data_IF_034356827498
#
_entry.id   IF_034356827498
#
_cell.length_a   1.000
_cell.length_b   1.000
_cell.length_c   1.000
_cell.angle_alpha   90.00
_cell.angle_beta   90.00
_cell.angle_gamma   90.00
#
_symmetry.space_group_name_H-M   'P 1'
#
loop_
_entity.id
_entity.type
_entity.pdbx_description
1 polymer ?
#
# COMPACT_ATOMS: atom_id res chain seq x y z
N UNK A 1 4.24 7.55 -7.97
CA UNK A 1 4.76 8.38 -7.30
C UNK A 1 4.95 9.69 -7.66
N UNK A 2 4.22 10.93 -7.63
CA UNK A 2 4.33 12.13 -8.06
C UNK A 2 5.41 13.01 -6.84
N UNK A 3 6.89 13.96 -7.38
CA UNK A 3 7.27 14.39 -5.95
C UNK A 3 6.58 15.59 -4.91
N UNK A 4 6.56 15.74 -3.89
CA UNK A 4 6.01 16.66 -3.29
C UNK A 4 6.27 18.08 -3.94
N UNK A 5 5.23 19.24 -3.76
CA UNK A 5 5.62 20.67 -3.98
C UNK A 5 6.67 21.07 -4.52
N UNK A 6 7.61 20.62 -2.97
CA UNK A 6 8.65 21.47 -2.64
C UNK A 6 9.88 20.01 -3.03
N UNK A 7 9.92 19.34 -3.58
CA UNK A 7 10.81 17.90 -4.00
C UNK A 7 11.04 17.76 -5.36
N UNK A 8 12.41 18.10 -6.00
CA UNK A 8 12.34 17.72 -7.23
C UNK A 8 12.33 15.91 -7.32
N UNK A 9 12.27 15.75 -8.81
CA UNK A 9 11.91 14.23 -9.53
C UNK A 9 13.63 13.86 -9.32
N UNK A 10 14.26 14.50 -8.65
CA UNK A 10 15.77 13.65 -9.02
C UNK A 10 16.03 13.65 -7.05
N UNK A 11 15.04 14.56 -6.22
CA UNK A 11 15.59 13.67 -4.95
C UNK A 11 14.29 12.87 -4.28
N UNK A 12 12.97 12.77 -4.77
CA UNK A 12 12.56 11.63 -5.24
C UNK A 12 13.14 10.13 -5.02
N UNK A 13 13.74 10.49 -6.41
CA UNK A 13 14.06 9.22 -6.56
C UNK A 13 15.34 8.62 -5.39
N UNK A 14 16.02 9.93 -5.53
CA UNK A 14 17.67 9.42 -4.35
C UNK A 14 16.82 9.01 -3.04
N UNK A 15 15.59 9.28 -2.63
CA UNK A 15 14.54 9.25 -1.47
C UNK A 15 14.83 7.19 -1.71
N UNK A 16 13.91 6.82 -2.65
CA UNK A 16 13.07 5.56 -3.08
C UNK A 16 14.33 5.09 -2.70
N UNK A 17 15.96 5.57 -3.49
CA UNK A 17 16.57 4.12 -3.43
C UNK A 17 17.24 3.90 -2.67
N UNK A 18 16.96 5.28 -1.24
CA UNK A 18 17.70 4.92 0.17
C UNK A 18 16.92 4.05 0.91
N UNK A 19 15.74 4.33 0.76
CA UNK A 19 14.77 3.36 1.22
C UNK A 19 14.42 2.02 0.93
N UNK A 20 15.04 1.79 -0.43
CA UNK A 20 15.16 0.49 -0.99
C UNK A 20 16.59 -0.13 -0.31
N UNK A 21 17.42 0.42 -0.38
CA UNK A 21 18.77 -0.05 0.15
C UNK A 21 18.72 -0.28 1.46
N UNK A 22 18.31 0.59 2.60
CA UNK A 22 18.00 0.40 3.80
C UNK A 22 16.90 -0.65 4.22
N UNK A 23 16.13 -1.33 3.30
CA UNK A 23 15.51 -1.92 3.54
C UNK A 23 15.61 -3.78 3.54
N UNK A 24 15.63 -4.76 4.94
CA UNK A 24 15.71 -5.56 4.10
C UNK A 24 14.87 -6.42 4.10
N UNK A 25 15.30 -7.64 2.81
CA UNK A 25 14.44 -8.30 1.52
C UNK A 25 14.21 -9.52 2.67
N UNK A 26 12.73 -9.30 2.88
CA UNK A 26 12.09 -10.49 3.93
C UNK A 26 11.15 -10.92 2.66
N UNK A 27 11.03 -12.25 2.53
CA UNK A 27 9.35 -12.98 2.30
C UNK A 27 8.66 -13.11 3.24
N UNK A 28 7.49 -11.89 3.22
CA UNK A 28 6.17 -12.30 4.07
C UNK A 28 5.85 -13.12 4.59
N UNK A 29 5.33 -14.21 3.78
CA UNK A 29 5.16 -15.67 4.30
C UNK A 29 6.23 -15.92 5.32
N UNK A 30 7.12 -15.91 5.22
CA UNK A 30 8.23 -16.53 6.27
C UNK A 30 8.26 -15.56 7.35
N UNK A 31 7.83 -15.07 7.71
CA UNK A 31 7.94 -14.27 9.22
C UNK A 31 6.70 -15.16 10.32
N UNK A 32 7.48 -16.02 10.21
CA UNK A 32 6.90 -16.78 12.00
C UNK A 32 6.10 -15.94 13.23
N UNK A 33 5.59 -15.04 13.21
CA UNK A 33 5.20 -13.97 13.88
C UNK A 33 3.83 -13.54 13.61
N UNK A 34 4.13 -13.20 12.07
CA UNK A 34 2.82 -13.10 11.26
C UNK A 34 1.54 -14.65 11.04
N UNK A 35 2.25 -15.54 10.76
CA UNK A 35 1.70 -17.12 10.80
C UNK A 35 1.25 -17.32 12.14
N UNK A 36 1.65 -16.61 13.22
CA UNK A 36 1.07 -17.28 14.69
C UNK A 36 -0.11 -16.28 14.98
N UNK A 37 0.18 -15.11 14.50
CA UNK A 37 -0.75 -14.24 14.41
C UNK A 37 -2.53 -14.39 13.95
N UNK A 38 -1.93 -15.06 12.81
CA UNK A 38 -3.07 -15.30 11.88
C UNK A 38 -3.65 -16.53 12.54
N UNK A 39 -2.89 -17.83 13.01
CA UNK A 39 -3.64 -19.29 13.51
C UNK A 39 -4.03 -18.68 14.97
N UNK A 40 -3.48 -18.06 15.86
CA UNK A 40 -3.97 -17.14 16.95
C UNK A 40 -5.35 -16.69 17.44
N UNK A 41 -5.52 -15.72 16.50
CA UNK A 41 -6.36 -14.52 16.44
C UNK A 41 -7.38 -14.92 15.49
N UNK A 42 -7.13 -15.53 14.04
CA UNK A 42 -7.86 -15.80 13.52
C UNK A 42 -8.22 -17.03 13.03
N UNK A 43 -7.74 -18.06 13.67
CA UNK A 43 -7.82 -19.13 13.54
C UNK A 43 -7.32 -20.19 12.85
N UNK A 44 -7.10 -19.74 11.49
CA UNK A 44 -6.59 -19.84 10.58
C UNK A 44 -5.77 -18.98 9.81
N UNK A 45 -5.32 -19.23 8.20
CA UNK A 45 -4.02 -18.61 7.83
C UNK A 45 -5.25 -18.24 6.14
N UNK A 46 -5.79 -17.59 6.24
CA UNK A 46 -6.66 -16.97 4.51
C UNK A 46 -8.37 -17.64 4.65
N UNK A 47 -8.98 -17.46 5.88
CA UNK A 47 -10.35 -17.96 6.02
C UNK A 47 -11.16 -16.75 6.05
N UNK A 48 -12.37 -16.84 5.75
CA UNK A 48 -13.37 -15.93 5.46
C UNK A 48 -13.54 -14.99 6.95
N UNK A 49 -12.93 -15.04 8.02
CA UNK A 49 -12.77 -14.21 9.40
C UNK A 49 -11.63 -13.13 8.97
N UNK A 50 -10.38 -13.31 8.28
CA UNK A 50 -9.54 -12.61 7.86
C UNK A 50 -10.42 -12.04 6.55
N UNK A 51 -11.07 -12.34 5.77
CA UNK A 51 -11.41 -11.21 4.88
C UNK A 51 -12.62 -10.11 5.32
N UNK A 52 -13.50 -10.80 6.33
CA UNK A 52 -14.24 -10.25 7.41
C UNK A 52 -13.82 -8.87 7.94
N UNK A 53 -12.30 -9.00 8.47
CA UNK A 53 -11.96 -8.45 9.12
C UNK A 53 -10.85 -7.43 9.20
N UNK A 54 -9.91 -7.68 7.94
CA UNK A 54 -8.63 -7.14 7.45
C UNK A 54 -9.22 -6.79 6.03
N UNK A 55 -10.18 -7.44 5.20
CA UNK A 55 -10.31 -6.15 4.05
C UNK A 55 -11.34 -5.63 3.78
N UNK A 56 -11.37 -4.71 3.21
CA UNK A 56 -12.00 -3.63 3.05
C UNK A 56 -11.79 -3.34 1.43
N UNK A 57 -13.54 -2.86 0.92
CA UNK A 57 -13.55 -2.81 -0.39
C UNK A 57 -13.33 -1.27 -0.93
N UNK A 58 -12.40 -0.79 -2.05
CA UNK A 58 -12.07 0.11 -2.79
C UNK A 58 -13.79 0.29 -3.34
N UNK A 59 -13.90 1.78 -2.94
CA UNK A 59 -15.24 2.54 -4.01
C UNK A 59 -14.64 3.93 -4.68
N UNK A 60 -14.88 3.79 -5.47
CA UNK A 60 -14.38 4.45 -6.39
C UNK A 60 -15.08 5.88 -6.71
N UNK A 61 -14.95 6.79 -5.57
CA UNK A 61 -15.46 8.19 -5.43
C UNK A 61 -15.43 8.77 -7.04
N UNK A 62 -16.61 9.05 -7.66
CA UNK A 62 -16.66 9.92 -8.80
C UNK A 62 -16.59 11.56 -8.36
N UNK A 63 -15.40 11.77 -8.73
CA UNK A 63 -15.19 13.62 -8.29
C UNK A 63 -15.61 14.13 -9.80
N UNK A 64 -17.07 14.82 -9.25
CA UNK A 64 -17.42 15.77 -10.77
C UNK A 64 -16.52 16.75 -10.89
N UNK A 65 -15.34 16.62 -11.23
CA UNK A 65 -14.72 17.73 -12.13
C UNK A 65 -15.38 17.79 -13.69
N UNK A 66 -16.55 18.68 -13.02
CA UNK A 66 -17.28 19.75 -14.31
C UNK A 66 -15.91 20.44 -14.81
N UNK A 67 -14.65 19.75 -15.37
CA UNK A 67 -13.69 20.61 -16.06
C UNK A 67 -14.74 21.22 -17.33
N UNK A 68 -14.53 22.33 -17.53
CA UNK A 68 -15.01 23.64 -18.13
C UNK A 68 -14.25 23.02 -19.74
N UNK A 69 -14.34 22.61 -20.25
CA UNK A 69 -13.86 22.33 -21.17
C UNK A 69 -13.01 23.49 -22.60
N UNK A 70 -12.14 23.21 -21.70
CA UNK A 70 -10.56 24.08 -22.44
C UNK A 70 -10.40 23.22 -24.07
N UNK A 71 -11.17 23.77 -25.20
CA UNK A 71 -10.51 23.38 -25.84
C UNK A 71 -9.43 23.63 -26.76
N UNK A 72 -8.28 22.76 -26.95
CA UNK A 72 -7.15 23.12 -27.45
C UNK A 72 -7.07 22.97 -29.19
#
# INVERSE_FOLDING_TARGET
LKPSSDQTNKELLQQVEELYRGERTSVPEQDSRVAELYQSWLESIGEEKARQLLHTQYHAVEKNTNGLSIKW
#
